data_IF_425178249889
#
_entry.id   IF_425178249889
#
_cell.length_a   1.000
_cell.length_b   1.000
_cell.length_c   1.000
_cell.angle_alpha   90.00
_cell.angle_beta   90.00
_cell.angle_gamma   90.00
#
_symmetry.space_group_name_H-M   'P 1'
#
loop_
_entity.id
_entity.type
_entity.pdbx_description
1 polymer ?
#
# COMPACT_ATOMS: atom_id res chain seq x y z
N UNK A 1 13.61 -27.00 7.60
CA UNK A 1 13.23 -27.48 9.12
C UNK A 1 13.10 -26.82 9.88
N UNK A 2 12.20 -27.16 10.90
CA UNK A 2 11.81 -26.11 11.69
C UNK A 2 12.10 -26.86 13.40
N UNK A 3 12.53 -25.79 14.14
CA UNK A 3 12.15 -26.15 15.66
C UNK A 3 10.88 -27.19 16.22
N UNK A 4 11.25 -28.18 16.60
CA UNK A 4 10.69 -29.12 17.06
C UNK A 4 9.75 -28.51 18.15
N UNK A 5 8.33 -28.30 18.56
CA UNK A 5 7.31 -28.32 19.06
C UNK A 5 7.30 -29.27 20.73
N UNK A 6 7.04 -28.36 21.16
CA UNK A 6 6.74 -29.59 22.68
C UNK A 6 5.58 -28.98 24.02
N UNK A 7 5.12 -29.56 24.93
CA UNK A 7 4.54 -29.35 25.63
C UNK A 7 5.14 -28.04 26.39
N UNK A 8 3.68 -26.52 26.63
CA UNK A 8 4.20 -25.81 27.44
C UNK A 8 4.81 -24.84 26.34
N UNK A 9 5.53 -25.39 24.75
CA UNK A 9 5.59 -24.05 24.26
C UNK A 9 4.82 -23.41 23.58
N UNK A 10 4.97 -21.77 23.38
CA UNK A 10 3.92 -20.95 23.32
C UNK A 10 3.40 -20.67 22.39
N UNK A 11 2.04 -20.35 22.06
CA UNK A 11 1.10 -19.76 21.00
C UNK A 11 0.99 -18.80 20.50
N UNK A 12 0.83 -18.42 19.19
CA UNK A 12 0.27 -16.60 19.35
C UNK A 12 -0.51 -16.24 18.06
N UNK A 13 -1.29 -15.41 17.86
CA UNK A 13 -2.25 -15.03 16.63
C UNK A 13 -1.33 -13.86 16.45
N UNK A 14 -1.85 -13.17 15.23
CA UNK A 14 -1.23 -12.42 14.79
C UNK A 14 -2.71 -10.76 14.65
N UNK A 15 -2.20 -9.91 14.63
CA UNK A 15 -3.36 -9.18 14.57
C UNK A 15 -3.87 -8.23 13.31
N UNK A 16 -3.95 -9.44 12.14
CA UNK A 16 -4.26 -9.41 10.72
C UNK A 16 -5.63 -8.45 10.56
N UNK A 17 -6.94 -9.06 11.27
CA UNK A 17 -8.07 -8.83 11.38
C UNK A 17 -8.02 -7.60 11.85
N UNK A 18 -7.44 -7.64 13.03
CA UNK A 18 -7.93 -5.69 13.70
C UNK A 18 -6.80 -5.09 12.32
N UNK A 19 -5.88 -5.75 12.29
CA UNK A 19 -5.19 -4.46 11.20
C UNK A 19 -6.08 -4.30 10.12
N UNK A 20 -6.56 -5.38 9.21
CA UNK A 20 -7.39 -5.23 8.15
C UNK A 20 -8.75 -4.19 8.57
N UNK A 21 -9.36 -4.36 9.75
CA UNK A 21 -10.83 -3.78 9.92
C UNK A 21 -10.09 -2.06 10.10
N UNK A 22 -8.67 -1.89 10.59
CA UNK A 22 -8.47 -0.59 10.92
C UNK A 22 -8.34 0.09 9.72
N UNK A 23 -7.47 -1.04 9.26
CA UNK A 23 -6.62 -0.24 7.68
C UNK A 23 -7.85 0.32 6.42
N UNK A 24 -9.33 -0.76 6.38
CA UNK A 24 -10.33 -0.50 6.00
C UNK A 24 -10.75 1.12 6.43
N UNK A 25 -11.07 1.31 7.64
CA UNK A 25 -11.76 2.14 7.81
C UNK A 25 -10.95 3.60 7.84
N UNK A 26 -9.66 3.41 7.62
CA UNK A 26 -8.72 5.38 7.58
C UNK A 26 -8.88 4.71 5.89
N UNK A 27 -8.95 3.64 5.23
CA UNK A 27 -9.00 3.97 3.42
C UNK A 27 -10.05 4.75 3.35
N UNK A 28 -11.47 4.09 3.89
CA UNK A 28 -12.65 4.61 3.62
C UNK A 28 -12.78 6.15 3.83
N UNK A 29 -12.41 6.33 5.21
CA UNK A 29 -12.44 8.02 5.56
C UNK A 29 -11.55 8.80 5.09
N UNK A 30 -10.31 8.45 4.13
CA UNK A 30 -9.21 8.89 3.83
C UNK A 30 -9.60 9.15 2.16
N UNK A 31 -10.65 8.68 1.67
CA UNK A 31 -11.01 8.86 0.48
C UNK A 31 -12.40 9.65 0.88
N UNK A 32 -13.27 9.22 1.86
CA UNK A 32 -14.34 10.56 2.29
C UNK A 32 -14.36 11.76 2.00
N UNK A 33 -12.84 12.23 2.23
CA UNK A 33 -12.57 13.66 2.58
C UNK A 33 -12.15 14.19 1.12
N UNK A 34 -12.07 13.62 0.42
CA UNK A 34 -11.50 13.62 -1.43
C UNK A 34 -12.43 14.09 -2.02
N UNK A 35 -13.58 13.19 -1.77
CA UNK A 35 -14.73 13.36 -2.51
C UNK A 35 -15.56 14.43 -2.25
N UNK A 36 -15.95 15.76 -3.04
CA UNK A 36 -16.66 16.83 -2.84
C UNK A 36 -17.64 16.83 -3.31
N UNK A 37 -18.37 15.62 -4.15
CA UNK A 37 -19.70 15.75 -4.75
C UNK A 37 -20.06 14.48 -5.17
N UNK A 38 -21.58 14.03 -4.78
CA UNK A 38 -21.94 12.77 -4.75
C UNK A 38 -22.00 12.07 -6.25
N UNK A 39 -21.67 10.63 -6.08
CA UNK A 39 -21.91 10.10 -7.63
C UNK A 39 -21.71 8.84 -7.47
N UNK A 40 -21.32 7.77 -8.41
CA UNK A 40 -21.44 6.26 -8.69
C UNK A 40 -19.37 6.43 -8.52
N UNK A 41 -18.87 7.33 -9.22
CA UNK A 41 -17.54 7.40 -9.42
C UNK A 41 -16.85 8.13 -8.06
N UNK A 42 -17.59 8.66 -6.59
CA UNK A 42 -17.69 8.71 -6.13
C UNK A 42 -17.73 7.78 -4.81
N UNK A 43 -18.31 6.84 -4.90
CA UNK A 43 -18.79 5.94 -3.83
C UNK A 43 -17.55 4.40 -4.57
N UNK A 44 -16.88 4.52 -5.39
CA UNK A 44 -16.25 3.60 -5.97
C UNK A 44 -14.48 3.83 -5.72
N UNK A 45 -14.56 5.39 -5.48
CA UNK A 45 -12.98 5.53 -5.06
C UNK A 45 -13.12 5.34 -3.61
N UNK A 46 -14.29 5.71 -2.67
CA UNK A 46 -13.69 5.24 -1.74
C UNK A 46 -14.23 3.83 -1.14
N UNK A 47 -14.85 3.18 -1.90
CA UNK A 47 -14.82 1.82 -1.87
C UNK A 47 -13.28 0.74 -2.34
N UNK A 48 -12.40 1.42 -3.21
CA UNK A 48 -11.57 0.83 -3.69
C UNK A 48 -10.56 1.43 -2.62
N UNK A 49 -10.33 2.66 -1.96
CA UNK A 49 -9.78 3.33 -1.47
C UNK A 49 -9.83 2.20 0.14
N UNK A 50 -10.97 2.15 0.41
CA UNK A 50 -11.20 1.16 1.92
C UNK A 50 -10.80 -0.36 1.72
N UNK A 51 -11.07 -0.97 0.31
CA UNK A 51 -10.48 -2.38 0.37
C UNK A 51 -9.04 -1.73 0.50
N UNK A 52 -8.33 -1.00 -0.34
CA UNK A 52 -6.75 -0.97 -0.57
C UNK A 52 -6.49 -0.64 1.01
N UNK A 53 -7.06 0.16 1.64
CA UNK A 53 -6.94 -0.03 2.93
C UNK A 53 -6.50 -1.07 3.81
N UNK A 54 -7.51 -1.98 3.70
CA UNK A 54 -8.10 -3.16 4.36
C UNK A 54 -6.58 -4.03 4.06
N UNK A 55 -6.09 -4.20 2.64
CA UNK A 55 -5.13 -4.75 2.33
C UNK A 55 -3.93 -4.73 3.27
N UNK A 56 -3.64 -3.38 3.15
CA UNK A 56 -2.56 -2.67 3.86
C UNK A 56 -2.36 -2.76 5.36
N UNK A 57 -3.75 -2.49 6.14
CA UNK A 57 -3.87 -2.50 7.11
C UNK A 57 -3.58 -4.27 8.07
N UNK A 58 -4.30 -5.22 6.71
CA UNK A 58 -4.04 -6.69 7.16
C UNK A 58 -2.34 -6.73 7.03
N UNK A 59 -1.98 -6.47 6.20
CA UNK A 59 -0.13 -6.00 5.97
C UNK A 59 0.48 -6.28 7.16
N UNK A 60 0.42 -5.11 7.78
CA UNK A 60 0.54 -4.36 9.25
C UNK A 60 0.08 -5.24 10.61
N UNK A 61 -0.89 -5.84 9.86
CA UNK A 61 -1.28 -6.61 11.60
C UNK A 61 -0.97 -8.29 10.90
N UNK A 62 -0.46 -8.15 10.02
CA UNK A 62 0.20 -9.74 10.07
C UNK A 62 1.52 -9.52 10.31
N UNK A 63 2.53 -8.66 10.49
CA UNK A 63 3.55 -8.72 10.74
C UNK A 63 4.23 -9.31 12.51
N UNK A 64 4.85 -9.59 12.71
CA UNK A 64 5.39 -10.31 13.80
C UNK A 64 5.52 -9.42 15.27
N UNK A 65 5.82 -8.02 14.93
CA UNK A 65 5.45 -6.66 15.88
C UNK A 65 3.83 -6.62 16.40
N UNK A 66 2.96 -7.38 15.47
CA UNK A 66 2.03 -7.16 15.89
C UNK A 66 0.95 -8.64 16.36
N UNK A 67 2.42 -9.44 16.20
CA UNK A 67 1.71 -10.90 16.82
C UNK A 67 1.85 -10.67 18.68
N UNK A 68 0.75 -11.08 19.26
CA UNK A 68 0.83 -11.73 20.60
C UNK A 68 0.66 -13.27 20.98
N UNK A 69 1.17 -13.61 22.48
CA UNK A 69 1.20 -14.74 22.87
C UNK A 69 -0.06 -15.18 23.51
N UNK A 70 -0.91 -16.03 22.83
CA UNK A 70 -2.48 -16.25 23.03
C UNK A 70 -2.47 -18.13 24.18
N UNK A 71 -1.34 -17.95 24.19
CA UNK A 71 -1.63 -19.42 25.35
C UNK A 71 -0.33 -20.28 24.79
N UNK A 72 -0.34 -21.47 25.44
CA UNK A 72 0.50 -22.72 25.01
C UNK A 72 -0.31 -24.10 24.68
N UNK A 73 0.93 -25.08 24.00
CA UNK A 73 0.63 -26.83 24.05
C UNK A 73 0.25 -27.17 25.34
N UNK A 74 -0.55 -27.46 25.56
CA UNK A 74 -1.16 -28.80 26.92
C UNK A 74 -1.11 -29.98 26.85
N UNK A 75 -0.72 -30.04 25.59
CA UNK A 75 -0.75 -31.74 25.62
C UNK A 75 0.19 -32.44 24.71
N UNK A 76 0.98 -33.52 24.74
CA UNK A 76 1.95 -33.93 24.29
C UNK A 76 2.12 -35.46 24.32
N UNK A 77 3.50 -36.66 23.71
CA UNK A 77 3.17 -37.58 23.56
C UNK A 77 4.16 -37.95 24.81
N UNK A 78 3.57 -39.46 25.40
CA UNK A 78 3.84 -40.49 26.36
C UNK A 78 4.76 -40.34 26.45
N UNK A 79 5.58 -40.96 25.29
CA UNK A 79 6.65 -41.57 25.84
C UNK A 79 8.35 -40.93 24.78
N UNK A 80 7.88 -40.04 23.68
CA UNK A 80 8.86 -39.71 23.17
C UNK A 80 8.62 -37.56 23.83
N UNK A 81 10.30 -37.91 24.37
CA UNK A 81 10.69 -36.36 25.08
C UNK A 81 11.56 -35.38 24.00
N UNK A 82 11.32 -34.40 23.94
CA UNK A 82 12.52 -33.40 23.26
C UNK A 82 12.63 -32.77 24.28
N UNK A 83 14.11 -32.45 24.88
CA UNK A 83 14.53 -31.90 25.68
C UNK A 83 13.66 -31.79 26.65
N UNK A 84 13.74 -33.28 27.38
CA UNK A 84 12.94 -33.55 28.73
C UNK A 84 11.14 -32.88 28.32
N UNK A 85 10.80 -32.58 27.59
CA UNK A 85 9.55 -32.19 27.61
C UNK A 85 8.77 -33.17 26.24
N UNK A 86 7.88 -32.85 26.94
CA UNK A 86 6.67 -34.15 25.99
C UNK A 86 6.44 -33.40 24.22
N UNK A 87 7.30 -34.31 23.20
CA UNK A 87 7.03 -33.59 21.92
C UNK A 87 5.71 -33.59 20.85
N UNK A 88 5.50 -32.76 21.01
CA UNK A 88 4.07 -32.05 20.42
C UNK A 88 3.27 -32.86 18.85
N UNK A 89 2.33 -33.04 18.51
CA UNK A 89 1.75 -34.22 17.41
C UNK A 89 0.34 -33.28 16.79
N UNK A 90 0.66 -32.86 15.59
CA UNK A 90 -0.59 -32.33 15.26
C UNK A 90 -1.97 -33.77 15.37
N UNK A 91 -3.04 -33.37 14.67
CA UNK A 91 -4.41 -34.29 14.78
C UNK A 91 -4.88 -34.53 16.54
N UNK A 92 -3.58 -34.91 16.87
CA UNK A 92 -3.93 -35.46 18.46
C UNK A 92 -3.46 -34.81 19.91
N UNK A 93 -2.81 -34.02 19.61
CA UNK A 93 -2.20 -32.68 20.86
C UNK A 93 -2.90 -31.12 20.54
N UNK A 94 -2.70 -30.96 21.87
CA UNK A 94 -4.03 -29.61 22.07
C UNK A 94 -3.01 -28.28 22.52
N UNK A 95 -3.75 -27.32 22.28
CA UNK A 95 -3.24 -26.14 22.68
C UNK A 95 -4.27 -25.37 23.43
N UNK A 96 -4.03 -24.56 24.68
CA UNK A 96 -4.88 -23.42 24.72
C UNK A 96 -5.10 -22.21 23.98
N UNK A 97 -5.83 -21.67 24.06
CA UNK A 97 -5.66 -20.51 23.31
C UNK A 97 -7.00 -19.14 24.44
N UNK A 98 -6.31 -18.43 24.54
CA UNK A 98 -7.03 -17.02 25.59
C UNK A 98 -7.97 -16.06 24.86
N UNK A 99 -7.87 -15.99 23.24
CA UNK A 99 -8.33 -15.01 22.22
C UNK A 99 -9.69 -15.84 21.69
N UNK A 100 -9.82 -16.94 22.46
CA UNK A 100 -10.99 -17.76 21.58
C UNK A 100 -11.92 -18.10 23.30
N UNK A 101 -13.01 -18.84 22.61
CA UNK A 101 -14.10 -19.48 23.72
C UNK A 101 -13.53 -20.37 24.33
N UNK A 102 -14.03 -21.01 25.25
CA UNK A 102 -13.45 -22.01 26.28
C UNK A 102 -13.57 -23.28 25.40
N UNK A 103 -12.13 -23.93 25.61
CA UNK A 103 -12.06 -25.11 25.01
C UNK A 103 -10.48 -24.97 24.36
N UNK A 104 -9.80 -26.86 24.41
CA UNK A 104 -7.84 -26.57 24.02
C UNK A 104 -8.59 -26.66 22.69
N UNK A 105 -7.71 -25.96 21.52
CA UNK A 105 -7.49 -26.33 20.02
C UNK A 105 -6.31 -26.95 19.75
N UNK A 106 -6.58 -28.33 18.68
CA UNK A 106 -6.20 -28.88 18.51
C UNK A 106 -4.82 -28.29 17.38
N UNK A 107 -3.86 -28.92 17.73
CA UNK A 107 -2.30 -29.17 16.90
C UNK A 107 -3.22 -29.39 15.13
N UNK A 108 -3.60 -28.31 14.26
CA UNK A 108 -4.33 -28.99 13.24
C UNK A 108 -2.71 -29.07 11.85
N UNK A 109 -1.66 -28.57 12.11
CA UNK A 109 -0.23 -28.97 11.18
C UNK A 109 0.70 -29.45 11.90
N UNK A 110 1.28 -30.25 11.05
CA UNK A 110 2.75 -31.05 11.21
C UNK A 110 3.42 -30.97 10.34
N UNK A 111 4.52 -32.19 10.60
CA UNK A 111 5.20 -32.56 9.20
C UNK A 111 4.74 -33.73 8.45
N UNK A 112 5.08 -33.49 7.06
CA UNK A 112 4.65 -34.53 6.53
C UNK A 112 5.29 -35.82 6.23
N UNK A 113 6.47 -35.71 6.88
CA UNK A 113 7.81 -36.90 6.50
C UNK A 113 8.45 -37.44 8.08
N UNK A 114 7.74 -36.76 9.16
CA UNK A 114 8.24 -37.22 10.38
C UNK A 114 7.39 -37.37 11.29
N UNK A 115 6.81 -38.37 11.93
CA UNK A 115 5.48 -39.29 12.57
C UNK A 115 6.54 -39.33 13.73
N UNK A 116 5.39 -38.68 14.89
CA UNK A 116 5.69 -39.61 16.38
C UNK A 116 4.39 -40.03 16.99
N UNK A 117 4.62 -41.62 17.12
CA UNK A 117 3.50 -42.03 17.29
C UNK A 117 2.23 -42.52 16.59
N UNK A 118 2.68 -41.91 15.37
CA UNK A 118 2.17 -42.51 14.29
C UNK A 118 1.08 -41.31 13.69
N UNK A 119 1.30 -40.10 14.47
CA UNK A 119 1.03 -38.62 14.19
C UNK A 119 2.14 -37.55 13.55
N UNK A 120 1.65 -36.60 12.89
CA UNK A 120 2.93 -35.65 12.43
C UNK A 120 3.68 -35.07 13.02
N UNK A 121 4.55 -34.53 13.19
CA UNK A 121 5.24 -34.24 14.44
C UNK A 121 5.47 -32.36 14.14
N UNK A 122 4.56 -31.87 15.32
CA UNK A 122 4.17 -30.60 15.04
C UNK A 122 5.96 -29.42 15.21
N UNK A 123 5.75 -28.72 14.54
CA UNK A 123 7.19 -27.96 14.28
C UNK A 123 6.58 -26.35 14.86
N UNK A 124 7.59 -25.73 15.17
CA UNK A 124 7.57 -23.97 15.27
C UNK A 124 6.91 -23.61 13.43
N UNK A 125 5.93 -22.50 13.84
CA UNK A 125 5.35 -22.01 12.45
C UNK A 125 4.20 -23.00 12.50
N UNK A 126 3.89 -24.48 12.58
CA UNK A 126 3.01 -24.78 12.52
C UNK A 126 1.46 -24.34 13.15
N UNK A 127 0.61 -24.42 12.97
CA UNK A 127 -1.06 -23.77 13.64
C UNK A 127 -1.74 -24.62 14.39
N UNK A 128 -2.45 -24.31 14.87
CA UNK A 128 -3.40 -24.66 15.97
C UNK A 128 -5.08 -24.60 14.71
N UNK A 129 -5.80 -25.56 15.48
CA UNK A 129 -7.37 -25.08 14.49
C UNK A 129 -8.02 -23.82 14.23
N UNK A 130 -7.83 -23.11 15.35
CA UNK A 130 -7.61 -21.83 15.46
C UNK A 130 -6.76 -20.66 14.36
N UNK A 131 -5.90 -21.21 13.77
CA UNK A 131 -5.11 -20.59 13.17
C UNK A 131 -3.79 -19.54 13.90
N UNK A 132 -3.63 -20.16 15.11
CA UNK A 132 -2.44 -19.71 15.86
C UNK A 132 -1.92 -20.80 15.61
N UNK A 133 -0.04 -19.88 15.55
CA UNK A 133 1.09 -20.50 15.37
C UNK A 133 2.01 -20.72 16.22
N UNK A 134 2.46 -21.84 16.89
CA UNK A 134 3.53 -22.42 17.26
C UNK A 134 5.01 -21.17 17.68
N UNK A 135 4.85 -20.59 17.72
CA UNK A 135 6.04 -19.50 18.30
C UNK A 135 7.69 -19.58 18.83
N UNK A 136 7.44 -20.73 19.85
CA UNK A 136 8.83 -21.05 20.04
C UNK A 136 8.86 -22.72 19.91
N UNK A 137 9.84 -23.56 20.52
CA UNK A 137 10.05 -24.46 20.17
C UNK A 137 11.32 -25.32 20.97
N UNK A 138 11.91 -26.24 20.24
CA UNK A 138 13.49 -26.32 20.85
C UNK A 138 14.48 -25.53 20.26
N UNK A 139 15.14 -25.75 21.03
CA UNK A 139 16.51 -24.94 20.49
C UNK A 139 17.73 -25.94 19.70
N UNK A 140 17.57 -26.79 19.67
CA UNK A 140 18.74 -27.60 19.14
C UNK A 140 18.05 -29.06 18.08
N UNK A 141 16.75 -29.06 18.37
CA UNK A 141 16.18 -30.02 17.53
C UNK A 141 15.24 -29.44 16.49
N UNK A 142 15.23 -30.04 15.28
CA UNK A 142 14.39 -29.24 13.95
C UNK A 142 14.33 -30.56 13.74
N UNK A 143 12.79 -30.08 13.16
CA UNK A 143 12.29 -31.33 12.05
C UNK A 143 12.36 -31.30 10.85
N UNK A 144 12.51 -31.89 9.81
CA UNK A 144 11.75 -31.72 8.30
C UNK A 144 10.41 -32.14 8.00
N UNK A 145 10.46 -31.78 6.78
CA UNK A 145 9.54 -32.56 5.45
C UNK A 145 8.35 -30.86 5.42
N UNK A 146 7.73 -30.88 4.29
CA UNK A 146 7.03 -30.08 4.10
C UNK A 146 5.37 -29.83 5.31
N UNK A 147 4.56 -28.58 5.21
CA UNK A 147 3.87 -28.87 6.28
C UNK A 147 2.33 -29.69 5.99
N UNK A 148 2.12 -30.75 6.62
CA UNK A 148 0.66 -31.25 6.51
C UNK A 148 -0.72 -30.79 7.32
N UNK A 149 -1.50 -30.61 6.62
CA UNK A 149 -2.71 -29.56 7.36
C UNK A 149 -3.39 -30.86 8.13
N UNK A 150 -3.73 -31.70 8.82
CA UNK A 150 -4.56 -32.83 9.54
C UNK A 150 -5.96 -32.42 9.82
N UNK A 151 -6.35 -31.26 10.40
CA UNK A 151 -7.25 -30.42 10.41
C UNK A 151 -7.93 -29.43 10.40
N UNK A 152 -9.19 -28.99 9.65
CA UNK A 152 -9.75 -27.85 9.36
C UNK A 152 -8.88 -26.90 9.98
N UNK A 153 -9.00 -25.42 9.53
CA UNK A 153 -7.94 -24.76 10.39
C UNK A 153 -9.10 -23.00 10.17
N UNK A 154 -9.53 -22.54 11.49
CA UNK A 154 -10.42 -21.58 11.02
C UNK A 154 -9.80 -20.52 11.05
N UNK A 155 -9.64 -19.85 9.74
CA UNK A 155 -8.34 -18.51 9.49
C UNK A 155 -8.59 -17.64 10.32
N UNK A 156 -7.72 -16.61 10.89
CA UNK A 156 -7.75 -15.86 12.06
C UNK A 156 -8.63 -14.67 11.63
N UNK A 157 -8.46 -14.49 9.61
CA UNK A 157 -9.26 -13.22 9.08
C UNK A 157 -10.70 -13.84 8.57
N UNK A 158 -11.61 -14.30 8.60
CA UNK A 158 -12.94 -15.04 7.94
C UNK A 158 -12.66 -14.71 6.42
N UNK A 159 -12.46 -15.71 5.75
CA UNK A 159 -12.27 -15.85 4.14
C UNK A 159 -13.23 -15.26 3.69
N UNK A 160 -14.54 -14.99 3.88
CA UNK A 160 -15.48 -14.40 3.35
C UNK A 160 -15.66 -12.81 3.57
N UNK A 161 -14.70 -12.45 4.44
CA UNK A 161 -14.95 -10.97 4.84
C UNK A 161 -13.77 -10.44 3.71
N UNK A 162 -12.42 -11.45 3.62
CA UNK A 162 -11.18 -10.83 2.40
C UNK A 162 -11.93 -10.75 1.33
N UNK A 163 -12.64 -11.95 0.81
CA UNK A 163 -13.54 -12.19 -0.57
C UNK A 163 -14.34 -10.93 -0.42
N UNK A 164 -14.88 -10.63 0.36
CA UNK A 164 -15.89 -9.32 0.11
C UNK A 164 -15.41 -8.37 -0.18
N UNK A 165 -13.93 -7.96 0.42
CA UNK A 165 -13.20 -6.61 1.01
C UNK A 165 -12.89 -6.43 -0.49
N UNK A 166 -12.10 -8.12 -1.55
CA UNK A 166 -11.57 -7.45 -2.26
C UNK A 166 -13.16 -7.59 -3.30
N UNK A 167 -14.03 -8.14 -3.20
CA UNK A 167 -14.85 -7.84 -4.23
C UNK A 167 -15.35 -6.14 -4.33
N UNK A 168 -15.42 -5.54 -3.39
CA UNK A 168 -15.42 -4.28 -2.71
C UNK A 168 -14.21 -3.67 -4.13
N UNK A 169 -13.06 -3.97 -3.81
CA UNK A 169 -12.05 -3.09 -4.62
C UNK A 169 -12.15 -3.24 -5.75
N UNK A 170 -12.20 -4.34 -6.51
CA UNK A 170 -12.94 -4.94 -7.77
C UNK A 170 -14.14 -4.55 -8.46
N UNK A 171 -15.04 -4.61 -7.49
CA UNK A 171 -16.32 -3.78 -7.89
C UNK A 171 -16.05 -2.47 -8.33
N UNK A 172 -15.50 -1.47 -7.39
CA UNK A 172 -15.18 -0.17 -7.50
C UNK A 172 -13.91 -0.08 -8.59
N UNK A 173 -13.20 -1.12 -9.03
CA UNK A 173 -12.16 -0.80 -10.09
C UNK A 173 -12.94 -0.67 -11.58
N UNK A 174 -13.87 -1.66 -11.66
CA UNK A 174 -14.75 -1.33 -12.80
C UNK A 174 -15.73 -0.43 -12.88
N UNK A 175 -15.91 0.49 -11.86
CA UNK A 175 -16.64 1.53 -12.23
C UNK A 175 -15.33 2.44 -12.50
N UNK A 176 -14.02 2.55 -12.14
CA UNK A 176 -13.09 3.57 -12.37
C UNK A 176 -11.96 3.28 -13.70
N UNK A 177 -12.39 2.20 -14.10
CA UNK A 177 -11.32 1.80 -15.19
C UNK A 177 -12.30 0.96 -15.73
N UNK A 178 -11.68 0.52 -17.59
CA UNK A 178 -12.24 -0.29 -18.01
C UNK A 178 -11.94 -1.50 -17.75
N UNK A 179 -12.75 -2.62 -18.41
CA UNK A 179 -12.29 -4.25 -17.90
C UNK A 179 -11.13 -5.20 -17.77
N UNK A 180 -10.36 -3.93 -19.01
CA UNK A 180 -9.24 -4.62 -19.86
C UNK A 180 -8.17 -4.02 -18.59
N UNK A 181 -8.05 -2.89 -18.07
CA UNK A 181 -7.00 -2.87 -17.05
C UNK A 181 -7.50 -3.32 -15.60
N UNK A 182 -8.64 -3.36 -15.48
CA UNK A 182 -8.91 -4.03 -13.83
C UNK A 182 -8.37 -5.43 -14.07
N UNK A 183 -8.80 -6.47 -15.03
CA UNK A 183 -8.57 -7.72 -15.51
C UNK A 183 -6.88 -7.79 -15.35
N UNK A 184 -6.10 -7.37 -16.28
CA UNK A 184 -4.55 -7.42 -16.15
C UNK A 184 -4.14 -6.66 -15.11
N UNK A 185 -4.38 -5.81 -14.77
CA UNK A 185 -4.32 -5.12 -13.25
C UNK A 185 -4.12 -6.66 -11.90
N UNK A 186 -5.68 -6.89 -11.59
CA UNK A 186 -5.82 -7.79 -11.00
C UNK A 186 -4.92 -9.42 -11.38
N UNK A 187 -4.92 -9.80 -12.56
CA UNK A 187 -3.70 -11.23 -12.76
C UNK A 187 -2.39 -10.50 -12.76
N UNK A 188 -1.75 -9.28 -13.23
CA UNK A 188 -0.70 -8.84 -12.83
C UNK A 188 -0.48 -8.68 -11.29
N UNK A 189 -0.96 -8.21 -10.59
CA UNK A 189 -0.98 -8.17 -9.10
C UNK A 189 -0.69 -9.69 -8.32
N UNK A 190 -2.02 -10.93 -8.81
CA UNK A 190 -1.92 -11.88 -7.84
C UNK A 190 -0.26 -12.76 -9.03
N UNK A 191 0.36 -12.64 -10.26
CA UNK A 191 1.58 -12.93 -10.70
C UNK A 191 2.50 -12.71 -9.98
N UNK A 192 3.07 -11.13 -9.91
CA UNK A 192 3.52 -10.38 -8.89
C UNK A 192 3.40 -10.63 -7.74
N UNK A 193 2.52 -11.00 -6.92
CA UNK A 193 2.86 -11.16 -5.52
C UNK A 193 3.29 -12.89 -5.22
N UNK A 194 3.16 -13.41 -6.22
CA UNK A 194 3.07 -14.67 -6.01
C UNK A 194 4.72 -15.43 -6.34
N UNK A 195 5.28 -14.38 -6.92
CA UNK A 195 6.67 -14.46 -7.52
C UNK A 195 7.40 -13.26 -6.32
N UNK A 196 6.68 -12.14 -5.80
CA UNK A 196 7.56 -11.58 -4.61
C UNK A 196 7.48 -12.56 -3.77
N UNK A 197 6.36 -13.66 -2.95
CA UNK A 197 6.39 -14.68 -2.12
C UNK A 197 7.11 -15.52 -1.94
N UNK A 198 7.69 -15.82 -3.40
CA UNK A 198 8.25 -17.26 -3.90
C UNK A 198 9.79 -16.68 -3.51
N UNK A 199 10.55 -15.52 -4.28
CA UNK A 199 11.45 -14.79 -4.31
C UNK A 199 11.88 -14.32 -2.37
N UNK A 200 10.98 -13.71 -2.21
CA UNK A 200 10.53 -13.36 -0.27
C UNK A 200 11.38 -14.91 0.26
N UNK A 201 10.54 -15.30 0.38
CA UNK A 201 10.69 -16.74 0.84
C UNK A 201 12.21 -17.40 0.85
N UNK A 202 12.77 -16.96 -0.71
CA UNK A 202 14.13 -17.38 -0.52
C UNK A 202 15.49 -16.79 -0.38
N UNK A 203 14.96 -15.82 -0.10
CA UNK A 203 15.91 -14.48 0.03
C UNK A 203 16.28 -14.23 1.40
N UNK A 204 14.79 -14.51 2.57
CA UNK A 204 14.30 -13.89 4.03
C UNK A 204 13.99 -14.74 4.83
N UNK A 205 13.78 -16.32 4.36
CA UNK A 205 13.13 -17.30 5.00
C UNK A 205 11.77 -17.34 4.53
N UNK A 206 11.06 -18.69 4.71
CA UNK A 206 9.73 -18.27 4.92
C UNK A 206 9.24 -17.77 6.26
N UNK A 207 7.85 -17.41 6.12
CA UNK A 207 7.54 -16.87 6.73
C UNK A 207 7.83 -15.64 7.64
N UNK A 208 8.61 -15.06 6.78
CA UNK A 208 9.74 -13.76 7.92
C UNK A 208 8.62 -12.54 7.30
N UNK A 209 9.23 -11.84 8.32
CA UNK A 209 8.15 -10.61 7.52
C UNK A 209 8.48 -9.54 6.43
N UNK A 210 9.73 -9.98 5.82
CA UNK A 210 10.59 -9.38 4.94
C UNK A 210 10.00 -9.89 3.87
N UNK A 211 9.55 -11.73 3.63
CA UNK A 211 8.88 -12.01 2.84
C UNK A 211 7.67 -11.43 2.39
N UNK A 212 6.60 -11.30 3.69
CA UNK A 212 5.08 -10.74 3.44
C UNK A 212 5.35 -9.46 2.63
N UNK A 213 6.32 -8.40 2.71
CA UNK A 213 6.46 -7.34 2.52
C UNK A 213 6.97 -7.39 0.81
N UNK A 214 8.03 -8.49 0.10
CA UNK A 214 8.44 -8.86 -1.17
C UNK A 214 6.95 -9.33 -1.87
N UNK A 215 5.84 -9.99 -0.91
CA UNK A 215 5.13 -10.42 -1.36
C UNK A 215 3.87 -9.01 -1.72
N UNK A 216 3.72 -8.16 -0.84
CA UNK A 216 2.76 -7.39 -1.29
C UNK A 216 3.28 -6.34 -2.51
N UNK A 217 4.61 -5.98 -2.11
CA UNK A 217 5.68 -5.07 -3.24
C UNK A 217 5.68 -5.49 -4.64
N UNK A 218 5.88 -6.85 -4.68
CA UNK A 218 5.66 -7.59 -5.86
C UNK A 218 4.41 -7.85 -6.44
N UNK A 219 3.00 -7.92 -5.68
CA UNK A 219 1.81 -7.56 -6.09
C UNK A 219 1.13 -6.44 -6.25
N UNK A 220 1.34 -5.36 -5.64
CA UNK A 220 1.79 -3.76 -6.08
C UNK A 220 2.14 -3.68 -7.82
N UNK A 221 3.31 -3.79 -7.55
CA UNK A 221 4.08 -3.56 -8.85
C UNK A 221 3.66 -4.77 -10.33
N UNK A 222 3.46 -5.38 -9.66
CA UNK A 222 2.67 -6.54 -10.66
C UNK A 222 1.11 -5.96 -10.98
N UNK A 223 0.74 -5.93 -10.50
CA UNK A 223 -0.58 -4.77 -10.53
C UNK A 223 -0.82 -3.60 -11.53
N UNK A 224 0.23 -3.16 -10.76
CA UNK A 224 0.64 -1.58 -11.85
C UNK A 224 0.75 -1.87 -13.11
N UNK A 225 2.10 -2.73 -13.60
CA UNK A 225 2.05 -3.22 -14.95
C UNK A 225 1.67 -3.75 -15.46
N UNK A 226 0.55 -4.65 -15.25
CA UNK A 226 -0.81 -5.60 -15.42
C UNK A 226 -1.50 -4.33 -16.28
N UNK A 227 -2.16 -2.98 -14.98
CA UNK A 227 -2.90 -2.07 -15.77
C UNK A 227 -2.48 -1.42 -16.47
N UNK A 228 -1.03 -1.44 -16.81
CA UNK A 228 -0.55 -0.15 -18.42
C UNK A 228 -0.81 -1.21 -19.32
N UNK A 229 -0.63 -2.65 -19.24
CA UNK A 229 -0.76 -3.45 -20.19
C UNK A 229 -2.30 -3.66 -20.65
N UNK A 230 -2.96 -3.41 -19.66
CA UNK A 230 -4.41 -3.39 -20.09
C UNK A 230 -5.10 -1.97 -21.10
N UNK A 231 -4.02 -1.00 -20.33
CA UNK A 231 -4.40 0.44 -21.07
C UNK A 231 -4.03 0.43 -22.63
N UNK A 232 -2.27 -0.02 -22.81
CA UNK A 232 -2.35 -0.55 -23.69
C UNK A 232 -3.18 -1.12 -24.94
N UNK A 233 -3.83 -2.33 -24.27
CA UNK A 233 -4.51 -3.26 -24.88
C UNK A 233 -6.16 -2.38 -25.79
N UNK A 234 -6.39 -1.56 -24.61
CA UNK A 234 -7.66 -0.57 -25.20
C UNK A 234 -7.52 0.43 -25.83
N UNK A 235 -6.16 0.72 -26.17
CA UNK A 235 -6.15 1.71 -26.75
C UNK A 235 -5.66 1.14 -28.26
N UNK A 236 -5.55 -0.20 -28.31
CA UNK A 236 -5.28 -0.90 -29.46
C UNK A 236 -6.25 -1.72 -29.85
N UNK A 237 -7.24 -2.15 -28.78
CA UNK A 237 -8.07 -3.46 -29.46
C UNK A 237 -10.13 -2.59 -28.62
N UNK A 238 -10.87 -3.02 -29.52
CA UNK A 238 -12.08 -3.01 -28.98
C UNK A 238 -12.02 -4.39 -28.55
N UNK A 239 -13.12 -4.91 -27.42
CA UNK A 239 -13.87 -5.68 -27.62
C UNK A 239 -15.07 -5.98 -27.57
N UNK A 240 -15.91 -6.23 -28.83
CA UNK A 240 -17.37 -6.30 -29.16
C UNK A 240 -18.21 -7.34 -28.29
N UNK A 241 -19.06 -7.29 -27.29
CA UNK A 241 -19.78 -8.47 -27.16
C UNK A 241 -20.95 -8.04 -27.51
N UNK A 242 -21.64 -9.23 -28.67
CA UNK A 242 -22.63 -9.34 -29.08
C UNK A 242 -23.62 -10.12 -28.03
N UNK A 243 -25.03 -9.45 -27.80
CA UNK A 243 -26.08 -9.81 -27.45
C UNK A 243 -25.94 -9.96 -25.62
N UNK A 244 -26.84 -9.56 -24.81
CA UNK A 244 -27.02 -9.61 -23.38
C UNK A 244 -27.80 -10.63 -23.28
N UNK A 245 -27.24 -11.70 -23.22
CA UNK A 245 -27.86 -13.44 -22.84
C UNK A 245 -26.86 -14.24 -23.40
N UNK A 246 -25.94 -14.43 -24.24
CA UNK A 246 -25.31 -15.48 -24.73
C UNK A 246 -24.16 -16.12 -24.21
N UNK A 247 -23.93 -16.81 -23.58
CA UNK A 247 -22.58 -17.92 -22.81
C UNK A 247 -21.53 -17.34 -23.53
N UNK A 248 -20.56 -16.58 -23.51
CA UNK A 248 -19.18 -16.21 -23.80
C UNK A 248 -18.70 -16.44 -24.55
N UNK A 249 -19.21 -17.08 -25.65
CA UNK A 249 -18.69 -17.85 -27.02
C UNK A 249 -18.43 -16.97 -28.13
N UNK A 250 -19.03 -15.39 -28.11
CA UNK A 250 -19.17 -14.30 -29.36
C UNK A 250 -18.17 -12.95 -28.60
N UNK A 251 -16.89 -13.34 -28.41
CA UNK A 251 -15.93 -12.01 -27.93
C UNK A 251 -15.19 -11.89 -29.17
N UNK A 252 -15.18 -10.90 -29.83
CA UNK A 252 -14.73 -10.55 -31.38
C UNK A 252 -13.68 -9.26 -30.66
N UNK A 253 -12.19 -9.78 -30.70
CA UNK A 253 -11.36 -8.72 -30.29
C UNK A 253 -11.36 -7.99 -31.99
N UNK A 254 -11.70 -6.56 -32.09
CA UNK A 254 -11.13 -5.65 -33.10
C UNK A 254 -10.03 -4.68 -32.69
N UNK A 255 -8.86 -4.67 -33.73
CA UNK A 255 -7.82 -4.07 -33.70
C UNK A 255 -9.10 -2.30 -33.97
N UNK A 256 -8.22 -1.41 -33.27
CA UNK A 256 -9.23 0.15 -33.30
C UNK A 256 -8.55 0.43 -34.45
N UNK A 257 -9.38 1.43 -34.97
CA UNK A 257 -9.03 1.96 -36.17
C UNK A 257 -8.37 3.91 -35.33
N UNK A 258 -7.38 4.37 -36.92
CA UNK A 258 -6.43 5.43 -36.36
C UNK A 258 -7.44 6.39 -36.23
N UNK A 259 -8.58 6.73 -35.98
CA UNK A 259 -9.46 7.63 -35.47
C UNK A 259 -9.93 7.84 -34.55
N UNK A 260 -10.08 6.20 -33.67
CA UNK A 260 -11.24 5.70 -32.50
C UNK A 260 -9.86 5.86 -31.56
N UNK A 261 -8.70 5.73 -31.92
CA UNK A 261 -7.50 5.61 -31.36
C UNK A 261 -7.02 7.04 -30.17
N UNK A 262 -7.36 7.89 -31.41
CA UNK A 262 -7.74 9.67 -30.63
C UNK A 262 -8.79 9.62 -29.89
N UNK A 263 -9.79 9.01 -29.65
CA UNK A 263 -11.21 9.22 -28.88
C UNK A 263 -10.75 8.51 -27.61
N UNK A 264 -9.93 7.39 -27.65
CA UNK A 264 -9.87 6.61 -26.31
C UNK A 264 -9.17 7.11 -25.61
N UNK A 265 -8.39 7.85 -25.94
CA UNK A 265 -7.00 8.56 -25.06
C UNK A 265 -7.96 10.05 -24.44
N UNK A 266 -8.84 10.43 -25.26
CA UNK A 266 -9.24 12.00 -24.48
C UNK A 266 -11.05 11.62 -24.00
N UNK A 267 -11.20 10.03 -23.24
CA UNK A 267 -12.69 9.59 -23.30
C UNK A 267 -12.59 9.48 -21.39
N UNK A 268 -11.12 9.80 -20.80
CA UNK A 268 -11.03 9.18 -19.30
C UNK A 268 -11.71 10.30 -18.25
N UNK A 269 -12.80 9.97 -18.08
CA UNK A 269 -14.00 10.59 -17.17
C UNK A 269 -12.91 10.08 -16.07
N UNK A 270 -12.02 10.30 -15.47
CA UNK A 270 -11.42 11.23 -14.00
C UNK A 270 -9.89 11.39 -14.41
N UNK A 271 -9.99 12.93 -14.66
CA UNK A 271 -8.38 13.32 -14.51
C UNK A 271 -7.75 13.14 -13.17
N UNK A 272 -7.01 12.27 -13.03
CA UNK A 272 -5.99 12.00 -12.38
C UNK A 272 -4.82 13.62 -12.60
N UNK A 273 -4.57 14.10 -11.89
CA UNK A 273 -3.90 14.93 -12.70
C UNK A 273 -2.58 14.86 -13.34
N UNK A 274 -2.32 15.03 -13.80
CA UNK A 274 -0.73 14.30 -14.56
C UNK A 274 0.61 15.40 -13.83
N UNK A 275 1.32 14.65 -13.82
CA UNK A 275 2.89 15.61 -13.01
C UNK A 275 2.87 16.67 -14.10
N UNK A 276 2.17 16.55 -15.60
CA UNK A 276 2.46 18.30 -16.41
C UNK A 276 1.88 19.11 -15.95
N UNK A 277 0.46 19.31 -15.12
CA UNK A 277 -0.76 20.25 -14.97
C UNK A 277 0.03 20.89 -13.83
N UNK A 278 0.69 20.36 -13.19
CA UNK A 278 1.63 21.60 -12.27
C UNK A 278 2.84 22.05 -12.39
N UNK A 279 3.18 21.60 -13.72
CA UNK A 279 4.63 22.30 -13.87
C UNK A 279 4.94 23.74 -13.69
N UNK A 280 5.98 23.86 -13.15
CA UNK A 280 6.60 25.40 -13.25
C UNK A 280 5.64 26.41 -14.51
N UNK A 281 5.18 27.26 -13.96
CA UNK A 281 4.50 28.54 -14.97
C UNK A 281 5.38 29.52 -15.40
N UNK A 282 4.88 30.29 -16.34
CA UNK A 282 5.35 31.82 -16.24
C UNK A 282 4.62 32.72 -15.58
N UNK A 283 5.82 33.91 -15.15
CA UNK A 283 5.35 34.88 -14.23
C UNK A 283 4.64 35.96 -14.68
N UNK A 284 3.21 36.25 -14.12
CA UNK A 284 2.68 37.46 -14.88
C UNK A 284 3.31 38.37 -15.11
N UNK A 285 2.79 39.88 -16.05
CA UNK A 285 3.49 40.94 -16.27
C UNK A 285 3.59 41.60 -14.26
N UNK A 286 4.46 42.23 -13.92
CA UNK A 286 4.65 43.13 -12.79
C UNK A 286 4.80 42.47 -11.78
N UNK A 287 4.75 40.90 -11.38
CA UNK A 287 4.62 40.11 -10.30
C UNK A 287 6.22 40.42 -9.89
N UNK A 288 7.46 40.34 -10.95
CA UNK A 288 8.50 40.54 -10.13
C UNK A 288 9.19 41.69 -9.76
N UNK A 289 8.67 42.96 -10.44
CA UNK A 289 8.57 44.16 -9.87
C UNK A 289 8.15 44.62 -8.41
N UNK A 290 6.61 43.90 -8.26
CA UNK A 290 5.62 44.21 -7.11
C UNK A 290 6.84 43.50 -5.90
N UNK A 291 7.04 42.07 -6.19
CA UNK A 291 7.73 41.46 -5.33
C UNK A 291 9.20 42.67 -5.02
N UNK A 292 9.54 43.15 -5.48
CA UNK A 292 10.79 43.97 -5.57
C UNK A 292 10.71 45.58 -4.72
N UNK A 293 9.56 45.77 -4.88
CA UNK A 293 8.91 46.98 -4.41
C UNK A 293 8.55 46.68 -3.21
N UNK A 294 7.37 45.39 -2.80
CA UNK A 294 7.21 44.92 -1.74
C UNK A 294 8.29 44.71 -0.54
N UNK A 295 9.40 44.49 -1.22
CA UNK A 295 11.04 44.04 -0.52
C UNK A 295 11.17 45.34 -0.18
N UNK A 296 11.82 46.21 -0.77
CA UNK A 296 12.07 47.67 -0.31
C UNK A 296 10.69 48.00 0.50
N UNK A 297 9.83 47.84 0.60
CA UNK A 297 8.69 48.50 1.91
C UNK A 297 8.69 47.81 3.21
N UNK A 298 9.23 46.13 2.80
CA UNK A 298 9.42 45.82 4.44
C UNK A 298 10.49 46.18 4.87
N UNK A 299 11.60 46.91 4.04
CA UNK A 299 13.09 47.07 5.04
C UNK A 299 13.30 48.38 5.70
N UNK A 300 13.74 48.34 6.67
CA UNK A 300 13.58 49.22 7.60
C UNK A 300 14.37 50.39 6.84
N UNK A 301 15.06 50.43 6.08
CA UNK A 301 16.33 51.18 5.20
C UNK A 301 15.98 51.41 3.86
N UNK A 302 14.84 50.91 3.29
CA UNK A 302 14.88 51.03 2.55
C UNK A 302 15.53 50.05 0.92
N UNK A 303 16.50 49.19 1.90
CA UNK A 303 17.54 48.37 1.13
C UNK A 303 17.12 47.00 0.51
N UNK A 304 16.59 46.41 -0.64
CA UNK A 304 16.67 45.24 -0.49
C UNK A 304 17.93 44.27 -0.50
N UNK A 305 17.99 43.77 0.55
CA UNK A 305 19.15 42.34 1.09
C UNK A 305 19.01 41.04 0.79
N UNK A 306 19.54 40.78 0.53
CA UNK A 306 19.95 38.85 0.37
C UNK A 306 19.66 38.51 1.37
N UNK A 307 18.53 37.03 1.69
CA UNK A 307 18.28 37.14 3.00
C UNK A 307 19.22 35.92 3.42
N UNK A 308 20.35 35.48 2.95
CA UNK A 308 21.00 34.30 3.36
C UNK A 308 22.43 35.04 3.60
N UNK A 309 22.90 36.30 2.98
CA UNK A 309 24.18 36.63 2.76
C UNK A 309 24.26 38.20 3.13
N UNK A 310 23.31 38.45 3.37
CA UNK A 310 22.57 39.86 4.08
C UNK A 310 22.94 41.11 2.90
N UNK A 311 23.28 41.03 1.95
CA UNK A 311 24.29 41.66 0.53
C UNK A 311 22.78 42.64 0.48
N UNK A 312 23.08 43.91 -0.12
CA UNK A 312 22.73 44.92 -0.69
C UNK A 312 22.57 44.43 -2.09
N UNK A 313 21.24 44.41 -2.60
CA UNK A 313 21.01 44.26 -4.08
C UNK A 313 20.45 45.35 -4.82
N UNK A 314 20.49 45.62 -5.78
CA UNK A 314 20.10 46.19 -7.19
C UNK A 314 19.06 45.84 -8.10
N UNK A 315 17.97 46.18 -8.31
CA UNK A 315 16.74 46.05 -9.49
C UNK A 315 17.34 45.25 -10.66
N UNK A 316 18.05 46.62 -11.08
CA UNK A 316 19.01 46.09 -12.34
C UNK A 316 19.75 45.40 -12.37
N UNK A 317 20.59 44.51 -11.32
CA UNK A 317 21.31 43.27 -11.78
C UNK A 317 20.94 42.44 -11.51
N UNK A 318 21.48 41.43 -11.63
CA UNK A 318 20.77 39.62 -11.89
C UNK A 318 20.33 39.25 -10.86
N UNK A 319 19.03 39.16 -10.28
CA UNK A 319 18.84 38.48 -8.87
C UNK A 319 17.33 37.32 -8.70
N UNK A 320 17.55 36.28 -8.64
CA UNK A 320 16.29 35.15 -8.42
C UNK A 320 15.12 35.52 -8.12
N UNK A 321 13.83 34.62 -8.57
CA UNK A 321 12.43 34.82 -7.56
C UNK A 321 12.29 33.96 -6.51
N UNK A 322 13.26 34.16 -4.94
CA UNK A 322 13.30 32.65 -4.34
C UNK A 322 11.70 32.58 -3.82
N UNK A 323 11.77 31.27 -3.06
CA UNK A 323 10.21 31.35 -2.84
C UNK A 323 10.15 31.45 -1.02
N UNK A 324 9.43 32.20 -0.60
CA UNK A 324 9.77 32.35 0.47
C UNK A 324 9.36 31.14 2.07
N UNK A 325 9.98 30.51 2.84
CA UNK A 325 10.07 29.65 3.48
C UNK A 325 8.69 29.00 3.34
N UNK A 326 8.69 27.56 3.28
CA UNK A 326 7.05 26.94 3.27
C UNK A 326 6.53 27.27 2.10
N UNK A 327 7.08 27.95 0.91
CA UNK A 327 6.00 28.41 -0.05
C UNK A 327 7.00 27.39 -1.16
N UNK A 328 7.80 26.52 -1.26
CA UNK A 328 8.27 26.01 -2.06
C UNK A 328 7.73 25.62 -3.37
N UNK A 329 8.53 25.23 -4.34
CA UNK A 329 7.54 25.51 -5.93
C UNK A 329 6.91 23.64 -5.37
N UNK A 330 7.83 22.36 -5.07
CA UNK A 330 7.48 21.33 -5.12
C UNK A 330 6.50 20.82 -3.82
N UNK A 331 6.15 21.93 -3.05
CA UNK A 331 5.51 21.54 -1.82
C UNK A 331 4.04 22.43 -2.10
N UNK A 332 4.07 23.23 -2.76
CA UNK A 332 2.77 23.76 -3.85
C UNK A 332 2.54 22.97 -4.53
N UNK A 333 3.06 22.23 -5.15
CA UNK A 333 2.77 20.78 -6.30
C UNK A 333 1.82 19.94 -5.78
N UNK A 334 3.05 19.34 -4.76
CA UNK A 334 2.29 18.49 -4.05
C UNK A 334 1.20 18.80 -3.48
N UNK A 335 0.85 20.44 -2.93
CA UNK A 335 -0.76 20.52 -2.23
C UNK A 335 -1.80 20.51 -3.28
N UNK A 336 -1.40 21.22 -4.66
CA UNK A 336 -2.15 20.96 -5.44
C UNK A 336 -2.40 19.78 -6.11
N UNK A 337 -1.90 18.89 -6.27
CA UNK A 337 -1.61 17.11 -5.59
C UNK A 337 -2.48 17.12 -4.89
N UNK A 338 -2.69 17.24 -4.03
CA UNK A 338 -3.88 16.57 -3.08
C UNK A 338 -4.82 17.62 -2.79
N UNK A 339 -5.32 18.76 -3.15
CA UNK A 339 -5.82 19.63 -3.51
C UNK A 339 -7.12 18.93 -4.91
N UNK A 340 -6.72 18.85 -5.95
CA UNK A 340 -7.00 18.42 -6.96
C UNK A 340 -7.53 19.31 -8.00
N UNK A 341 -6.43 20.98 -7.47
CA UNK A 341 -6.77 21.83 -7.91
C UNK A 341 -6.76 21.75 -9.59
N UNK A 342 -7.66 23.04 -10.39
CA UNK A 342 -7.21 23.33 -11.85
C UNK A 342 -5.61 23.88 -12.30
N UNK A 343 -5.36 23.84 -13.41
CA UNK A 343 -4.17 24.25 -13.81
C UNK A 343 -4.15 25.70 -13.84
N UNK A 344 -5.23 25.90 -14.39
CA UNK A 344 -5.36 27.71 -14.08
C UNK A 344 -5.26 28.34 -12.27
N UNK A 345 -6.23 27.63 -11.37
CA UNK A 345 -5.83 27.71 -10.60
C UNK A 345 -4.48 27.75 -9.91
N UNK A 346 -3.84 26.43 -10.22
CA UNK A 346 -2.21 26.65 -9.90
C UNK A 346 -1.74 27.82 -10.19
N UNK A 347 -1.60 28.23 -11.77
CA UNK A 347 -1.39 29.05 -11.79
C UNK A 347 -1.30 30.44 -11.26
N UNK A 348 -2.09 30.87 -10.80
CA UNK A 348 -3.10 31.54 -10.26
C UNK A 348 -2.48 31.92 -8.40
N UNK A 349 -2.59 30.38 -7.81
CA UNK A 349 -1.53 30.73 -6.44
C UNK A 349 -0.05 30.69 -6.84
N UNK A 350 0.68 30.28 -8.06
CA UNK A 350 1.85 30.33 -8.18
C UNK A 350 2.36 31.98 -8.53
N UNK A 351 1.44 32.81 -8.90
CA UNK A 351 1.88 33.88 -9.53
C UNK A 351 1.34 35.06 -8.39
N UNK A 352 1.13 34.75 -6.71
CA UNK A 352 1.00 35.37 -6.22
C UNK A 352 2.79 36.48 -5.41
N UNK A 353 2.33 37.24 -5.06
CA UNK A 353 3.80 38.17 -4.85
C UNK A 353 4.16 37.40 -3.69
N UNK A 354 2.71 36.93 -2.55
CA UNK A 354 3.40 36.84 -1.27
C UNK A 354 4.06 36.01 -0.77
N UNK A 355 4.46 34.99 -2.17
CA UNK A 355 5.18 33.47 -2.11
C UNK A 355 6.50 33.64 -2.17
N UNK A 356 6.74 35.17 -2.90
CA UNK A 356 8.44 35.47 -3.28
C UNK A 356 9.17 36.52 -2.40
N UNK A 357 10.57 36.38 -2.58
CA UNK A 357 11.37 37.58 -2.23
C UNK A 357 12.32 37.18 -2.81
N UNK A 358 13.15 38.56 -3.17
CA UNK A 358 14.30 38.96 -3.77
C UNK A 358 15.84 37.92 -3.02
N UNK A 359 16.21 37.18 -4.10
CA UNK A 359 17.43 36.10 -3.35
C UNK A 359 18.52 36.40 -4.68
N UNK A 360 19.74 36.32 -4.39
CA UNK A 360 20.79 36.34 -4.91
C UNK A 360 20.73 35.09 -5.73
N UNK A 361 21.14 34.57 -7.30
CA UNK A 361 21.09 33.53 -7.98
C UNK A 361 21.74 32.19 -7.20
N UNK A 362 23.32 32.66 -6.38
CA UNK A 362 24.05 31.57 -5.41
C UNK A 362 23.31 30.99 -4.41
N UNK A 363 22.43 32.10 -3.73
CA UNK A 363 21.18 31.65 -2.39
C UNK A 363 20.73 30.81 -2.82
N UNK A 364 19.56 31.60 -3.50
CA UNK A 364 19.15 30.53 -4.30
C UNK A 364 18.96 29.11 -4.27
N UNK A 365 19.91 28.88 -5.44
CA UNK A 365 20.57 26.91 -5.77
C UNK A 365 21.22 26.59 -4.80
N UNK A 366 21.41 26.73 -3.40
CA UNK A 366 21.90 26.69 -2.87
C UNK A 366 21.20 25.68 -1.64
N UNK A 367 20.11 25.78 -1.84
CA UNK A 367 18.83 25.29 -0.73
C UNK A 367 19.07 25.46 0.35
N UNK A 368 19.78 26.16 1.17
CA UNK A 368 20.33 26.91 2.45
C UNK A 368 19.14 27.06 3.06
N UNK A 369 18.06 28.17 2.41
CA UNK A 369 17.19 29.42 2.98
C UNK A 369 15.70 28.23 3.11
N UNK A 370 15.84 27.09 2.32
CA UNK A 370 14.61 25.72 1.98
C UNK A 370 14.61 25.64 4.25
N UNK A 371 13.04 25.45 4.47
CA UNK A 371 12.56 24.61 5.95
C UNK A 371 12.16 22.85 5.39
N UNK A 372 13.14 22.38 5.97
CA UNK A 372 12.83 20.85 6.22
C UNK A 372 11.86 19.83 6.26
N UNK A 373 10.86 20.48 6.90
CA UNK A 373 9.71 20.51 7.32
C UNK A 373 8.74 20.32 6.15
N UNK A 374 7.53 19.82 6.06
CA UNK A 374 6.70 19.18 5.17
C UNK A 374 5.88 20.09 4.91
N UNK A 375 5.48 20.70 5.70
CA UNK A 375 4.18 22.08 6.14
C UNK A 375 4.15 22.76 4.93
N UNK A 376 3.50 23.30 4.32
CA UNK A 376 3.12 24.79 3.19
C UNK A 376 1.66 25.55 3.54
N UNK A 377 2.40 26.51 3.72
CA UNK A 377 1.24 27.76 4.11
C UNK A 377 0.43 28.45 2.96
N UNK A 378 0.89 28.22 1.99
CA UNK A 378 0.37 28.95 0.79
C UNK A 378 -1.01 28.42 0.41
N UNK A 379 -1.93 29.08 -0.06
CA UNK A 379 -3.22 28.97 -0.66
C UNK A 379 -3.37 30.39 -1.55
#
# INVERSE_FOLDING_TARGET
MSAAARLNDPIEHTGSLTGLLAGFAIGAIGAALIVGTGGLAAVAIVGAAAATGAGIGQLVGSMSFCSHQTGQIISGSSNVNINGKAAARAHVDKASCDDHGPGPKVLAQGSSTVYINGYPAARVNDRTECDAKISAGSNNVFIGGETETTDPISPEVPVLLERGILLIGLASAFVLASPAVVIAGFVGGIAGGTIGNWAGGKLFGEGSDRQKLMAFGGALLGGRLGAKGGKWFDVRYEVKVHGLGSSLGNIKVKPRTANEKLSSSSNEKVSVPSSTNYSRGKFRKNVRKTVWENAEKESPDGIVRDPLLEKPMKFDEPWDMGHKPCFEHWKHVRSAEARGISRKEFLDEYNKVEHYRPELPSSNRSHKGELETDDYYGY
#
